data_IF_911015876448
#
_entry.id   IF_911015876448
#
_cell.length_a   1.000
_cell.length_b   1.000
_cell.length_c   1.000
_cell.angle_alpha   90.00
_cell.angle_beta   90.00
_cell.angle_gamma   90.00
#
_symmetry.space_group_name_H-M   'P 1'
#
loop_
_entity.id
_entity.type
_entity.pdbx_description
1 polymer ?
#
# COMPACT_ATOMS: atom_id res chain seq x y z
N UNK A 1 18.94 0.72 -19.63
CA UNK A 1 19.37 2.14 -18.26
C UNK A 1 18.20 1.57 -17.79
N UNK A 2 18.22 1.93 -16.08
CA UNK A 2 17.36 1.70 -15.07
C UNK A 2 16.77 3.28 -15.00
N UNK A 3 15.31 3.57 -15.20
CA UNK A 3 14.94 4.40 -14.76
C UNK A 3 14.93 5.11 -13.33
N UNK A 4 15.34 7.00 -13.17
CA UNK A 4 16.21 6.44 -11.97
C UNK A 4 14.59 7.03 -10.79
N UNK A 5 14.62 6.95 -9.88
CA UNK A 5 13.37 7.93 -8.75
C UNK A 5 12.85 8.79 -8.98
N UNK A 6 13.37 10.21 -9.39
CA UNK A 6 13.12 11.49 -9.99
C UNK A 6 12.35 11.05 -11.24
N UNK A 7 12.64 10.45 -12.52
CA UNK A 7 11.75 10.15 -13.61
C UNK A 7 10.76 9.20 -13.21
N UNK A 8 10.61 8.37 -12.26
CA UNK A 8 9.09 7.96 -11.50
C UNK A 8 8.05 8.71 -10.55
N UNK A 9 8.98 9.50 -9.76
CA UNK A 9 7.93 10.26 -9.57
C UNK A 9 7.43 11.86 -10.44
N UNK A 10 8.21 12.11 -11.05
CA UNK A 10 7.85 13.39 -12.23
C UNK A 10 6.66 12.50 -13.22
N UNK A 11 6.41 11.30 -13.37
CA UNK A 11 5.82 10.41 -13.89
C UNK A 11 4.92 10.44 -13.31
N UNK A 12 4.20 10.17 -12.14
CA UNK A 12 3.78 10.21 -10.95
C UNK A 12 2.79 11.58 -10.82
N UNK A 13 3.19 12.38 -10.38
CA UNK A 13 3.29 14.02 -10.58
C UNK A 13 2.10 14.34 -11.40
N UNK A 14 2.34 14.36 -12.82
CA UNK A 14 1.69 13.97 -13.73
C UNK A 14 0.83 13.36 -13.75
N UNK A 15 0.51 12.14 -13.71
CA UNK A 15 -0.87 11.72 -13.71
C UNK A 15 -1.79 12.60 -12.69
N UNK A 16 -1.08 12.83 -11.10
CA UNK A 16 -2.05 13.31 -10.24
C UNK A 16 -2.30 14.32 -10.60
N UNK A 17 -1.79 15.27 -11.15
CA UNK A 17 -2.30 16.61 -11.78
C UNK A 17 -3.47 16.35 -12.84
N UNK A 18 -2.96 15.35 -13.86
CA UNK A 18 -4.27 14.70 -14.49
C UNK A 18 -5.47 14.36 -13.74
N UNK A 19 -5.29 13.55 -12.57
CA UNK A 19 -6.51 13.52 -11.86
C UNK A 19 -7.23 14.11 -10.92
N UNK A 20 -6.69 15.39 -10.53
CA UNK A 20 -6.83 16.74 -10.33
C UNK A 20 -7.78 17.52 -10.92
N UNK A 21 -7.26 17.98 -12.11
CA UNK A 21 -7.68 18.64 -12.99
C UNK A 21 -9.25 17.51 -13.66
N UNK A 22 -8.99 16.62 -13.77
CA UNK A 22 -10.63 15.53 -14.07
C UNK A 22 -11.66 15.86 -12.66
N UNK A 23 -11.43 15.97 -11.73
CA UNK A 23 -12.55 16.98 -10.50
C UNK A 23 -13.54 18.09 -10.74
N UNK A 24 -12.49 18.86 -11.90
CA UNK A 24 -13.99 19.80 -12.89
C UNK A 24 -14.22 20.66 -11.63
N UNK A 25 -13.52 21.21 -10.36
CA UNK A 25 -14.17 21.74 -9.30
C UNK A 25 -14.86 21.07 -8.46
N UNK A 26 -15.13 19.85 -8.38
CA UNK A 26 -16.13 19.39 -7.51
C UNK A 26 -14.89 18.62 -6.23
N UNK A 27 -15.70 18.94 -4.85
CA UNK A 27 -15.03 18.24 -4.16
C UNK A 27 -14.36 17.16 -4.20
N UNK A 28 -13.45 16.42 -3.56
CA UNK A 28 -13.01 15.66 -3.53
C UNK A 28 -12.05 15.29 -2.22
N UNK A 29 -11.21 13.71 -2.60
CA UNK A 29 -10.31 13.64 -1.18
C UNK A 29 -8.95 13.56 -1.75
N UNK A 30 -8.20 14.73 -1.08
CA UNK A 30 -6.87 14.87 -1.59
C UNK A 30 -6.49 13.58 -1.34
N UNK A 31 -6.30 13.21 0.39
CA UNK A 31 -5.64 11.95 0.83
C UNK A 31 -5.96 10.69 -0.29
N UNK A 32 -7.07 10.44 -0.49
CA UNK A 32 -7.36 9.10 -1.59
C UNK A 32 -6.30 9.69 -2.96
N UNK A 33 -6.49 10.43 -3.65
CA UNK A 33 -5.48 10.88 -5.06
C UNK A 33 -4.01 10.74 -4.27
N UNK A 34 -3.36 11.49 -3.19
CA UNK A 34 -2.22 11.22 -3.17
C UNK A 34 -1.71 9.91 -2.53
N UNK A 35 -2.70 9.03 -1.77
CA UNK A 35 -2.24 7.71 -1.47
C UNK A 35 -1.82 6.57 -3.10
N UNK A 36 -2.55 7.16 -3.57
CA UNK A 36 -2.70 6.51 -5.09
C UNK A 36 -1.36 6.67 -5.66
N UNK A 37 -1.13 7.91 -5.38
CA UNK A 37 0.03 8.73 -6.39
C UNK A 37 1.70 8.08 -5.69
N UNK A 38 1.22 8.10 -4.08
CA UNK A 38 2.46 6.87 -3.36
C UNK A 38 2.95 6.20 -3.48
N UNK A 39 1.94 5.33 -3.64
CA UNK A 39 1.45 4.05 -4.05
C UNK A 39 2.55 3.62 -5.31
N UNK A 40 1.90 4.16 -6.52
CA UNK A 40 2.27 4.45 -7.26
C UNK A 40 3.86 4.53 -8.03
N UNK A 41 3.81 5.24 -6.72
CA UNK A 41 6.08 6.03 -6.83
C UNK A 41 6.59 4.21 -6.51
N UNK A 42 5.96 3.51 -5.37
CA UNK A 42 6.52 2.74 -4.05
C UNK A 42 6.45 1.59 -5.64
N UNK A 43 4.88 1.11 -5.85
CA UNK A 43 5.27 -0.12 -6.71
C UNK A 43 6.31 -0.42 -8.18
N UNK A 44 6.08 1.34 -8.91
CA UNK A 44 7.34 1.53 -10.01
C UNK A 44 8.46 1.08 -9.33
N UNK A 45 8.75 1.39 -8.36
CA UNK A 45 10.42 0.91 -7.44
C UNK A 45 10.58 -0.61 -7.20
N UNK A 46 9.72 -0.93 -6.40
CA UNK A 46 9.94 -2.35 -6.65
C UNK A 46 9.28 -3.12 -7.58
N UNK A 47 8.39 -2.89 -8.54
CA UNK A 47 7.58 -4.06 -9.04
C UNK A 47 7.93 -3.53 -10.73
N UNK A 48 8.63 -2.29 -10.85
CA UNK A 48 8.44 -1.84 -12.15
C UNK A 48 7.31 -1.58 -13.27
N UNK A 49 6.51 -1.46 -11.85
CA UNK A 49 4.85 -1.63 -12.60
C UNK A 49 4.30 -0.55 -11.75
N UNK A 50 3.39 -0.01 -12.71
CA UNK A 50 2.46 1.51 -12.30
C UNK A 50 0.90 0.63 -12.47
N UNK A 51 -0.08 0.87 -11.45
CA UNK A 51 -1.42 0.60 -11.18
C UNK A 51 -2.18 2.08 -11.51
N UNK A 52 -3.31 2.22 -12.77
CA UNK A 52 -4.73 2.70 -12.43
C UNK A 52 -5.17 2.94 -11.43
N UNK A 53 -4.97 4.40 -10.92
CA UNK A 53 -6.16 4.78 -10.09
C UNK A 53 -7.42 4.23 -9.75
N UNK A 54 -7.98 3.28 -10.56
CA UNK A 54 -9.27 2.90 -10.56
C UNK A 54 -8.68 1.19 -10.34
N UNK A 55 -8.01 0.54 -10.20
CA UNK A 55 -7.40 -0.50 -10.39
C UNK A 55 -7.99 -1.11 -9.27
N UNK A 56 -8.69 -2.50 -9.42
CA UNK A 56 -9.21 -3.12 -7.67
C UNK A 56 -8.19 -3.77 -7.38
N UNK A 57 -7.36 -4.06 -7.83
CA UNK A 57 -5.91 -4.82 -6.91
C UNK A 57 -5.29 -3.24 -6.20
N UNK A 58 -4.96 -2.23 -6.55
CA UNK A 58 -4.41 -1.07 -6.19
C UNK A 58 -5.68 -0.32 -5.21
N UNK A 59 -6.76 -0.41 -5.52
CA UNK A 59 -7.81 0.12 -4.41
C UNK A 59 -7.52 -0.79 -3.04
N UNK A 60 -8.08 -2.70 -3.64
CA UNK A 60 -7.40 -3.28 -2.56
C UNK A 60 -6.70 -3.14 -1.62
N UNK A 61 -5.06 -3.03 -2.03
CA UNK A 61 -3.57 -3.06 -1.53
C UNK A 61 -3.84 -2.17 -0.67
N UNK A 62 -4.44 -0.75 -0.94
CA UNK A 62 -4.28 0.60 -0.26
C UNK A 62 -4.89 0.32 0.67
N UNK A 63 -6.52 -0.31 0.87
CA UNK A 63 -7.43 -1.03 1.77
C UNK A 63 -6.21 -1.29 2.65
N UNK A 64 -5.71 -2.47 2.42
CA UNK A 64 -5.57 -3.26 3.35
C UNK A 64 -3.89 -2.37 4.39
N UNK A 65 -3.00 -1.26 3.25
CA UNK A 65 -2.02 -0.75 3.96
C UNK A 65 -3.16 0.27 5.26
N UNK A 66 -4.16 0.14 5.01
CA UNK A 66 -4.73 1.63 5.66
C UNK A 66 -5.27 1.25 6.64
N UNK A 67 -5.64 0.14 6.53
CA UNK A 67 -6.41 -0.88 7.81
C UNK A 67 -5.35 -1.78 8.82
N UNK A 68 -4.23 -2.04 7.96
CA UNK A 68 -3.33 -2.26 8.57
C UNK A 68 -2.51 -1.93 9.53
N UNK A 69 -1.82 -0.39 9.09
CA UNK A 69 -1.62 0.81 10.12
C UNK A 69 -2.46 1.00 10.93
N UNK A 70 -3.64 0.80 10.99
CA UNK A 70 -4.74 0.92 12.48
C UNK A 70 -4.53 -0.52 13.24
N UNK A 71 -3.49 -1.56 12.53
CA UNK A 71 -3.45 -2.56 13.73
C UNK A 71 -2.19 -2.54 14.46
N UNK A 72 -1.33 -2.10 13.38
CA UNK A 72 0.21 -1.84 13.85
C UNK A 72 -0.21 -0.18 15.31
N UNK A 73 -1.22 0.45 15.48
CA UNK A 73 -1.67 1.48 16.56
C UNK A 73 -2.57 0.69 17.27
N UNK A 74 -3.29 0.13 17.05
CA UNK A 74 -3.69 -0.88 17.74
C UNK A 74 -3.48 -1.25 19.22
N UNK A 75 -4.27 -2.01 20.26
CA UNK A 75 -3.97 -2.20 21.81
C UNK A 75 -3.31 -3.41 21.89
N UNK A 76 -3.64 -4.41 20.89
CA UNK A 76 -3.00 -5.65 20.65
C UNK A 76 -1.64 -5.78 20.47
N UNK A 77 -1.16 -4.24 19.46
CA UNK A 77 0.25 -4.54 19.44
C UNK A 77 1.32 -3.75 20.46
N UNK A 78 0.48 -3.15 21.56
CA UNK A 78 0.90 -2.38 22.76
C UNK A 78 0.91 -3.77 23.77
N UNK A 79 0.08 -4.84 23.48
CA UNK A 79 0.30 -5.96 24.25
C UNK A 79 1.28 -7.40 23.99
N UNK A 80 1.72 -7.32 22.83
CA UNK A 80 2.26 -7.99 22.04
C UNK A 80 3.62 -7.48 22.78
N UNK A 81 3.86 -5.95 22.80
CA UNK A 81 5.26 -5.32 23.14
C UNK A 81 5.82 -5.75 24.93
N UNK A 82 4.37 -5.35 25.45
CA UNK A 82 4.58 -5.68 27.34
C UNK A 82 4.15 -7.16 27.49
N UNK A 83 4.07 -8.12 26.91
CA UNK A 83 3.90 -9.64 26.81
C UNK A 83 4.56 -10.42 25.59
N UNK A 84 6.13 -10.26 25.58
CA UNK A 84 6.72 -10.45 24.12
C UNK A 84 6.39 -12.38 24.26
N UNK A 85 6.22 -12.85 25.16
CA UNK A 85 6.15 -14.84 25.53
C UNK A 85 5.09 -14.62 24.48
N UNK A 86 3.93 -13.93 24.24
CA UNK A 86 2.49 -14.51 23.03
C UNK A 86 3.32 -14.30 21.67
N UNK A 87 4.55 -13.48 21.49
CA UNK A 87 4.85 -13.49 19.82
C UNK A 87 5.30 -14.91 19.67
N UNK A 88 5.89 -15.91 20.33
CA UNK A 88 6.16 -17.21 20.37
C UNK A 88 5.20 -18.38 20.19
N UNK A 89 3.69 -17.72 20.46
CA UNK A 89 2.79 -18.82 19.90
C UNK A 89 2.38 -18.80 18.34
N UNK A 90 2.48 -19.80 18.19
CA UNK A 90 2.51 -20.42 16.58
C UNK A 90 1.02 -19.41 16.14
N UNK A 91 1.49 -18.72 14.71
CA UNK A 91 0.05 -18.36 13.88
C UNK A 91 -0.90 -16.78 15.33
N UNK A 92 -0.36 -16.71 16.28
CA UNK A 92 -1.15 -15.57 16.65
C UNK A 92 -0.66 -14.28 16.42
N UNK A 93 0.19 -14.28 15.69
CA UNK A 93 0.38 -12.47 14.92
C UNK A 93 -0.75 -12.42 13.74
N UNK A 94 -0.69 -14.02 13.03
CA UNK A 94 -1.46 -13.70 11.78
C UNK A 94 -3.12 -13.59 11.95
N UNK A 95 -3.26 -14.19 13.34
CA UNK A 95 -4.64 -13.67 13.61
C UNK A 95 -5.25 -12.29 14.45
N UNK A 96 -3.99 -12.28 15.16
CA UNK A 96 -4.29 -10.62 15.51
C UNK A 96 -4.27 -9.55 14.41
N UNK A 97 -3.05 -9.95 13.43
CA UNK A 97 -3.50 -8.92 12.47
C UNK A 97 -3.52 -9.98 10.71
N UNK A 98 -4.78 -9.94 10.63
CA UNK A 98 -5.29 -10.44 9.46
C UNK A 98 -5.09 -9.32 8.33
N UNK A 99 -5.21 -8.14 8.61
CA UNK A 99 -4.94 -7.45 7.28
C UNK A 99 -3.36 -7.25 6.67
N UNK A 100 -2.39 -6.75 8.14
CA UNK A 100 -1.09 -6.90 7.73
C UNK A 100 -0.74 -8.83 6.75
N UNK A 101 -1.59 -9.51 7.01
CA UNK A 101 -1.52 -10.82 6.72
C UNK A 101 -1.72 -10.76 5.29
N UNK A 102 -2.90 -10.59 5.07
CA UNK A 102 -3.56 -10.23 3.42
C UNK A 102 -2.81 -9.48 2.97
N UNK A 103 -2.29 -8.73 2.88
CA UNK A 103 -1.12 -7.90 2.71
C UNK A 103 0.12 -8.30 1.78
N UNK A 104 0.46 -8.67 3.02
CA UNK A 104 1.92 -9.88 2.49
C UNK A 104 1.40 -10.72 1.55
N UNK A 105 0.17 -11.56 1.45
CA UNK A 105 -0.13 -12.33 1.01
C UNK A 105 -0.13 -11.58 -0.72
N UNK A 106 -0.69 -10.70 -0.76
CA UNK A 106 -0.86 -9.61 -2.06
C UNK A 106 0.71 -9.40 -2.40
N UNK A 107 1.60 -8.92 -1.56
CA UNK A 107 2.74 -8.80 -1.94
C UNK A 107 3.31 -9.93 -2.38
N UNK A 108 3.64 -11.09 -1.62
CA UNK A 108 3.99 -12.42 -1.88
C UNK A 108 3.19 -12.80 -4.00
N UNK A 109 2.30 -12.63 -4.07
CA UNK A 109 1.30 -12.89 -5.75
C UNK A 109 2.28 -11.97 -6.62
N UNK A 110 2.29 -10.33 -6.17
CA UNK A 110 3.03 -9.54 -6.68
C UNK A 110 4.22 -9.66 -7.52
N UNK A 111 5.09 -10.23 -6.37
CA UNK A 111 6.59 -10.62 -6.71
C UNK A 111 6.69 -12.24 -7.61
N UNK A 112 5.75 -12.72 -7.56
CA UNK A 112 5.73 -14.26 -8.07
C UNK A 112 5.33 -13.68 -9.62
N UNK A 113 3.99 -12.85 -9.93
CA UNK A 113 4.49 -12.08 -11.27
C UNK A 113 5.27 -11.23 -11.68
N UNK A 114 6.15 -11.04 -10.57
CA UNK A 114 7.69 -10.48 -11.57
C UNK A 114 8.29 -10.94 -11.66
N UNK A 115 8.54 -12.40 -11.14
CA UNK A 115 9.40 -13.57 -11.46
C UNK A 115 8.99 -14.41 -12.81
N UNK A 116 8.10 -14.35 -13.39
CA UNK A 116 7.19 -14.80 -14.50
C UNK A 116 7.78 -14.19 -15.79
#
# INVERSE_FOLDING_TARGET
GKKSLEEWVTQEASCLCAAFADQAGRPFSLNNLLNKAVSNVIASLTFARRFEYNDPRMLKLLDLVLEGLKEEVGLMRQVLEAMPVLRHIPGLCAKLFPRQKAFLVMIDELITEHKM
#
